data_IF_917552553344
#
_entry.id   IF_917552553344
#
_cell.length_a   1.000
_cell.length_b   1.000
_cell.length_c   1.000
_cell.angle_alpha   90.00
_cell.angle_beta   90.00
_cell.angle_gamma   90.00
#
_symmetry.space_group_name_H-M   'P 1'
#
loop_
_entity.id
_entity.type
_entity.pdbx_description
1 polymer ?
#
# COMPACT_ATOMS: atom_id res chain seq x y z
N UNK A 1 59.41 20.37 -2.43
CA UNK A 1 58.37 19.72 -2.98
C UNK A 1 57.34 18.93 -1.44
N UNK A 2 57.94 19.08 -0.26
CA UNK A 2 57.43 18.77 0.85
C UNK A 2 56.27 19.28 1.08
N UNK A 3 55.96 20.54 0.87
CA UNK A 3 54.71 21.11 1.09
C UNK A 3 53.23 20.69 0.70
N UNK A 4 53.80 20.13 -1.00
CA UNK A 4 52.62 19.67 -1.31
C UNK A 4 52.30 18.19 -0.73
N UNK A 5 52.97 17.60 -0.37
CA UNK A 5 52.67 16.37 0.13
C UNK A 5 52.19 16.50 1.80
N UNK A 6 52.65 17.88 2.41
CA UNK A 6 51.86 17.72 3.75
C UNK A 6 50.39 18.13 3.61
N UNK A 7 49.84 19.01 2.29
CA UNK A 7 48.64 19.33 2.12
C UNK A 7 48.06 17.98 1.63
N UNK A 8 48.68 17.16 0.79
CA UNK A 8 47.66 16.00 0.33
C UNK A 8 47.70 14.82 1.60
N UNK A 9 48.54 15.22 2.70
CA UNK A 9 48.39 14.64 3.80
C UNK A 9 47.20 14.74 4.57
N UNK A 10 47.25 16.23 5.09
CA UNK A 10 46.01 16.66 5.64
C UNK A 10 45.00 16.31 4.98
N UNK A 11 44.75 16.77 3.64
CA UNK A 11 43.68 16.20 2.99
C UNK A 11 43.07 15.38 3.17
N UNK A 12 43.75 13.81 3.18
CA UNK A 12 43.50 12.38 3.31
C UNK A 12 43.02 12.02 4.68
N UNK A 13 43.84 12.80 5.49
CA UNK A 13 43.48 13.15 7.15
C UNK A 13 42.00 13.22 7.19
N UNK A 14 41.78 14.26 6.27
CA UNK A 14 40.49 14.74 6.53
C UNK A 14 39.06 14.33 5.84
N UNK A 15 39.66 13.72 4.81
CA UNK A 15 38.43 12.57 3.91
C UNK A 15 38.30 11.41 5.41
N UNK A 16 39.20 11.37 5.16
CA UNK A 16 39.14 9.69 6.17
C UNK A 16 38.14 10.17 7.58
N UNK A 17 38.48 11.17 8.01
CA UNK A 17 37.43 11.47 9.81
C UNK A 17 36.43 11.83 8.65
N UNK A 18 35.61 12.96 8.07
CA UNK A 18 34.76 12.66 6.89
C UNK A 18 33.84 11.53 6.92
N UNK A 19 34.33 10.53 6.37
CA UNK A 19 34.04 9.36 5.69
C UNK A 19 34.04 8.42 7.00
N UNK A 20 34.62 8.46 8.04
CA UNK A 20 34.40 7.79 9.57
C UNK A 20 33.20 8.13 9.78
N UNK A 21 32.93 9.84 10.40
CA UNK A 21 31.55 10.21 10.27
C UNK A 21 30.36 10.11 9.81
N UNK A 22 30.41 9.48 8.34
CA UNK A 22 29.63 9.33 8.24
C UNK A 22 29.13 7.88 7.88
N UNK A 23 30.00 6.91 7.99
CA UNK A 23 29.51 5.54 8.34
C UNK A 23 29.30 5.30 9.90
N UNK A 24 29.57 6.39 10.57
CA UNK A 24 29.00 6.57 12.09
C UNK A 24 27.48 6.97 12.01
N UNK A 25 27.50 7.89 11.51
CA UNK A 25 26.11 8.23 11.14
C UNK A 25 24.99 7.59 10.56
N UNK A 26 25.36 6.97 9.53
CA UNK A 26 24.52 6.00 8.73
C UNK A 26 24.21 4.83 9.43
N UNK A 27 25.58 3.88 10.25
CA UNK A 27 25.60 3.07 11.20
C UNK A 27 24.39 3.44 12.02
N UNK A 28 24.48 4.57 13.07
CA UNK A 28 23.16 5.27 14.18
C UNK A 28 21.79 5.30 13.30
N UNK A 29 21.71 5.71 12.44
CA UNK A 29 20.22 5.69 11.20
C UNK A 29 19.77 4.38 11.08
N UNK A 30 20.33 3.70 10.30
CA UNK A 30 20.28 1.89 9.90
C UNK A 30 19.86 1.55 11.63
N UNK A 31 20.42 1.66 13.03
CA UNK A 31 20.16 1.23 14.15
C UNK A 31 18.83 1.73 14.19
N UNK A 32 18.67 3.03 14.58
CA UNK A 32 17.50 3.35 14.66
C UNK A 32 15.99 3.19 13.56
N UNK A 33 16.24 2.81 12.57
CA UNK A 33 15.53 2.16 11.17
C UNK A 33 15.07 0.85 11.90
N UNK A 34 15.91 -0.03 11.96
CA UNK A 34 15.39 -1.43 13.04
C UNK A 34 14.82 -1.65 14.02
N UNK A 35 15.31 -0.37 15.51
CA UNK A 35 14.07 0.08 16.02
C UNK A 35 12.86 -0.20 15.70
N UNK A 36 12.64 1.03 14.66
CA UNK A 36 11.62 1.17 14.16
C UNK A 36 10.85 0.16 13.87
N UNK A 37 11.66 -0.68 12.88
CA UNK A 37 10.74 -2.11 12.32
C UNK A 37 10.59 -2.96 13.54
N UNK A 38 11.50 -2.81 14.30
CA UNK A 38 11.00 -3.90 15.84
C UNK A 38 9.34 -3.25 16.54
N UNK A 39 9.71 -1.92 16.54
CA UNK A 39 8.52 -1.48 16.96
C UNK A 39 7.18 -1.31 16.41
N UNK A 40 6.99 -1.61 14.81
CA UNK A 40 6.44 -1.82 14.31
C UNK A 40 5.94 -3.42 13.88
N UNK A 41 6.87 -3.97 14.57
CA UNK A 41 5.88 -5.62 14.46
C UNK A 41 5.21 -5.84 15.36
N UNK A 42 4.17 -6.07 15.00
CA UNK A 42 2.56 -6.34 16.04
C UNK A 42 3.21 -7.76 16.37
N UNK A 43 3.12 -7.69 17.83
CA UNK A 43 3.22 -9.00 18.92
C UNK A 43 2.66 -9.83 18.46
N UNK A 44 2.92 -10.88 17.75
CA UNK A 44 2.36 -12.43 17.60
C UNK A 44 2.04 -12.94 18.55
N UNK A 45 1.50 -12.51 19.62
CA UNK A 45 0.46 -13.09 20.30
C UNK A 45 -1.02 -12.90 20.07
N UNK A 46 -1.87 -14.19 20.22
CA UNK A 46 -3.34 -13.94 20.12
C UNK A 46 -4.05 -13.56 21.40
N UNK A 47 -4.80 -12.31 21.53
CA UNK A 47 -5.80 -11.94 22.18
C UNK A 47 -7.29 -12.60 21.77
N UNK A 48 -7.69 -13.35 22.22
CA UNK A 48 -9.14 -13.84 22.48
C UNK A 48 -10.20 -12.40 22.37
N UNK A 49 -11.16 -12.58 21.67
CA UNK A 49 -12.10 -11.87 21.31
C UNK A 49 -11.94 -10.63 22.62
N UNK A 50 -12.51 -8.95 22.19
CA UNK A 50 -13.85 -8.71 22.04
C UNK A 50 -13.43 -6.76 22.27
N UNK A 51 -14.29 -6.86 21.14
CA UNK A 51 -15.42 -5.58 21.49
C UNK A 51 -14.22 -3.97 21.64
N UNK A 52 -15.20 -3.33 20.41
CA UNK A 52 -15.07 -1.77 21.26
C UNK A 52 -14.02 -0.95 20.10
N UNK A 53 -14.38 -0.29 19.03
CA UNK A 53 -14.89 1.31 18.71
C UNK A 53 -13.44 1.92 18.74
N UNK A 54 -12.84 2.25 17.82
CA UNK A 54 -11.98 3.25 16.97
C UNK A 54 -11.72 3.17 15.81
N UNK A 55 -12.74 4.82 15.10
CA UNK A 55 -12.45 5.02 14.34
C UNK A 55 -11.09 5.22 13.74
N UNK A 56 -10.22 4.19 12.41
CA UNK A 56 -10.12 4.70 11.36
C UNK A 56 -10.03 4.23 10.59
N UNK A 57 -10.22 4.31 9.32
CA UNK A 57 -10.31 3.10 7.84
C UNK A 57 -8.73 3.51 7.79
N UNK A 58 -8.40 1.85 8.55
CA UNK A 58 -6.87 1.37 8.17
C UNK A 58 -7.07 1.56 6.44
N UNK A 59 -6.19 1.71 5.72
CA UNK A 59 -5.62 0.85 4.67
C UNK A 59 -5.92 -0.40 4.42
N UNK A 60 -6.55 -1.48 4.80
CA UNK A 60 -7.18 -2.87 4.73
C UNK A 60 -8.25 -2.47 4.25
N UNK A 61 -8.98 -1.35 4.17
CA UNK A 61 -10.40 -1.32 3.32
C UNK A 61 -9.70 -0.61 1.74
N UNK A 62 -8.24 -0.30 1.08
CA UNK A 62 -7.72 0.28 0.16
C UNK A 62 -7.68 -0.99 -0.87
N UNK A 63 -7.32 -2.12 -0.65
CA UNK A 63 -7.12 -2.92 -1.84
C UNK A 63 -7.27 -4.30 -2.32
N UNK A 64 -8.18 -4.69 -2.74
CA UNK A 64 -8.68 -6.38 -3.61
C UNK A 64 -7.74 -7.58 -2.48
N UNK A 65 -8.14 -7.45 -0.69
CA UNK A 65 -7.75 -8.63 0.03
C UNK A 65 -8.55 -9.46 0.34
N UNK A 66 -8.41 -10.51 -0.85
CA UNK A 66 -8.85 -11.77 -0.89
C UNK A 66 -9.44 -11.97 0.20
N UNK A 67 -10.77 -12.24 0.95
CA UNK A 67 -11.63 -13.11 1.99
C UNK A 67 -10.34 -14.02 2.24
N UNK A 68 -9.96 -14.88 1.80
CA UNK A 68 -9.22 -15.83 2.23
C UNK A 68 -8.17 -16.13 2.04
N UNK A 69 -6.86 -16.45 2.34
CA UNK A 69 -5.36 -16.78 2.01
C UNK A 69 -5.54 -17.32 0.57
N UNK A 70 -4.78 -16.75 -0.57
CA UNK A 70 -4.86 -17.21 -2.10
C UNK A 70 -4.90 -18.73 -2.21
N UNK A 71 -4.13 -19.63 -1.47
CA UNK A 71 -3.97 -20.81 -1.15
C UNK A 71 -5.61 -22.04 -0.82
N UNK A 72 -5.98 -20.76 0.04
CA UNK A 72 -7.78 -21.31 0.28
C UNK A 72 -8.98 -21.13 -0.51
N UNK A 73 -8.70 -20.27 -1.55
CA UNK A 73 -9.55 -20.06 -2.93
C UNK A 73 -10.09 -20.98 -3.24
N UNK A 74 -9.28 -21.92 -3.56
CA UNK A 74 -9.55 -23.05 -4.42
C UNK A 74 -10.98 -23.85 -4.55
N UNK A 75 -11.90 -23.95 -5.53
CA UNK A 75 -13.45 -24.88 -5.44
C UNK A 75 -12.70 -25.81 -4.02
N UNK A 76 -11.90 -26.67 -4.04
CA UNK A 76 -11.69 -28.07 -3.55
C UNK A 76 -11.13 -27.73 -2.33
N UNK A 77 -10.77 -26.39 -1.92
CA UNK A 77 -10.26 -26.23 0.04
C UNK A 77 -11.97 -25.68 0.36
N UNK A 78 -12.46 -24.72 -0.71
CA UNK A 78 -13.80 -24.22 0.16
C UNK A 78 -15.08 -25.31 0.40
N UNK A 79 -14.78 -26.33 -0.46
CA UNK A 79 -15.75 -27.28 -0.44
C UNK A 79 -15.77 -28.03 0.94
N UNK A 80 -14.08 -28.40 0.60
CA UNK A 80 -13.56 -28.83 2.42
C UNK A 80 -13.83 -28.19 3.14
N UNK A 81 -13.72 -26.69 3.57
CA UNK A 81 -14.02 -25.82 4.75
C UNK A 81 -15.69 -25.41 4.73
N UNK A 82 -16.45 -25.15 4.01
CA UNK A 82 -17.66 -25.02 4.21
C UNK A 82 -18.65 -26.23 3.88
N UNK A 83 -18.13 -27.50 3.21
CA UNK A 83 -18.79 -28.38 2.73
C UNK A 83 -20.08 -28.37 2.23
N UNK A 84 -21.04 -27.17 2.07
CA UNK A 84 -22.01 -27.32 1.85
C UNK A 84 -22.11 -25.56 1.47
N UNK A 85 -22.89 -25.10 0.25
CA UNK A 85 -23.11 -23.74 -0.34
C UNK A 85 -23.91 -22.64 0.63
N UNK A 86 -24.86 -22.98 1.68
CA UNK A 86 -25.47 -22.11 2.66
C UNK A 86 -24.48 -21.69 3.66
N UNK A 87 -23.32 -22.18 4.58
CA UNK A 87 -22.29 -22.04 5.69
C UNK A 87 -21.63 -21.65 4.70
N UNK A 88 -21.33 -21.17 3.45
CA UNK A 88 -20.07 -20.22 2.76
C UNK A 88 -20.81 -18.94 2.58
N UNK A 89 -22.19 -18.55 2.38
CA UNK A 89 -22.85 -17.93 1.75
C UNK A 89 -22.93 -16.91 3.56
N UNK A 90 -23.46 -17.57 4.05
CA UNK A 90 -23.60 -17.14 6.21
C UNK A 90 -22.49 -16.50 6.10
N UNK A 91 -20.94 -16.56 5.40
CA UNK A 91 -20.39 -16.42 6.04
C UNK A 91 -19.37 -15.27 5.11
N UNK A 92 -20.20 -15.25 4.03
CA UNK A 92 -19.87 -14.30 2.45
C UNK A 92 -20.49 -13.18 3.16
N UNK A 93 -21.75 -13.20 3.44
CA UNK A 93 -22.58 -12.30 4.26
C UNK A 93 -22.28 -11.54 5.58
N UNK A 94 -21.66 -12.30 6.60
CA UNK A 94 -20.79 -11.96 7.75
C UNK A 94 -20.16 -10.58 6.84
N UNK A 95 -19.10 -11.34 6.26
CA UNK A 95 -17.93 -9.95 6.03
C UNK A 95 -18.23 -9.08 4.59
N UNK A 96 -18.77 -9.16 4.02
CA UNK A 96 -19.43 -8.30 2.75
C UNK A 96 -20.75 -7.92 3.24
N UNK A 97 -21.91 -7.98 3.73
CA UNK A 97 -23.28 -7.81 3.93
C UNK A 97 -24.29 -8.81 2.70
N UNK A 98 -25.07 -8.23 2.93
CA UNK A 98 -26.43 -9.19 2.09
C UNK A 98 -25.31 -8.73 0.49
N UNK A 99 -26.12 -10.22 -0.17
CA UNK A 99 -25.81 -10.09 -1.68
C UNK A 99 -26.83 -8.78 -2.51
N UNK A 100 -26.16 -8.61 -3.60
CA UNK A 100 -26.61 -7.56 -4.58
C UNK A 100 -28.01 -8.23 -5.12
N UNK A 101 -29.04 -7.20 -5.22
CA UNK A 101 -30.03 -7.64 -5.99
C UNK A 101 -29.77 -8.16 -7.19
N UNK A 102 -29.81 -9.18 -7.76
CA UNK A 102 -29.49 -9.56 -9.38
C UNK A 102 -28.19 -10.18 -9.61
N UNK A 103 -27.65 -10.96 -8.28
CA UNK A 103 -26.47 -12.03 -8.36
C UNK A 103 -27.42 -12.99 -8.64
N UNK A 104 -27.06 -13.55 -9.84
CA UNK A 104 -27.89 -15.34 -10.12
C UNK A 104 -27.82 -15.91 -8.97
N UNK A 105 -28.03 -17.28 -9.49
CA UNK A 105 -28.29 -18.68 -8.59
C UNK A 105 -26.49 -18.60 -8.02
N UNK A 106 -26.47 -18.72 -6.48
CA UNK A 106 -25.43 -18.75 -5.78
C UNK A 106 -24.89 -20.27 -5.88
N UNK A 107 -23.44 -20.08 -6.74
CA UNK A 107 -22.94 -21.07 -7.17
C UNK A 107 -21.42 -21.45 -6.11
N UNK A 108 -20.97 -22.57 -6.31
CA UNK A 108 -19.33 -22.37 -6.01
C UNK A 108 -18.28 -21.49 -6.35
N UNK A 109 -18.61 -21.71 -7.83
CA UNK A 109 -18.00 -20.50 -8.67
C UNK A 109 -18.10 -18.91 -8.39
N UNK A 110 -19.12 -18.73 -7.96
CA UNK A 110 -19.96 -17.43 -7.23
C UNK A 110 -18.93 -16.70 -6.00
N UNK A 111 -18.80 -18.42 -5.11
CA UNK A 111 -18.03 -18.37 -4.04
C UNK A 111 -16.64 -18.34 -4.21
N UNK A 112 -16.21 -18.79 -4.61
CA UNK A 112 -14.54 -18.73 -5.66
C UNK A 112 -13.96 -17.21 -5.58
N UNK A 113 -14.88 -17.11 -6.99
CA UNK A 113 -14.90 -15.43 -7.22
C UNK A 113 -15.01 -14.45 -6.44
N UNK A 114 -15.73 -14.40 -5.16
CA UNK A 114 -16.17 -13.32 -4.66
C UNK A 114 -14.89 -13.67 -3.11
N UNK A 115 -14.59 -14.42 -2.91
CA UNK A 115 -13.39 -15.36 -1.77
C UNK A 115 -12.30 -14.20 -2.36
N UNK A 116 -11.80 -14.96 -3.72
CA UNK A 116 -11.16 -13.93 -4.17
C UNK A 116 -11.17 -12.24 -4.33
N UNK A 117 -12.20 -11.88 -5.13
CA UNK A 117 -11.94 -10.92 -5.36
C UNK A 117 -12.62 -9.68 -4.17
N UNK A 118 -12.61 -10.34 -3.33
CA UNK A 118 -13.12 -9.43 -1.21
C UNK A 118 -13.95 -9.07 -1.84
N UNK A 119 -15.52 -9.04 -2.87
CA UNK A 119 -16.60 -8.28 -2.98
C UNK A 119 -17.34 -9.01 -3.90
N UNK A 120 -18.78 -9.11 -3.30
CA UNK A 120 -19.95 -9.51 -4.67
C UNK A 120 -19.92 -9.48 -6.06
N UNK A 121 -19.75 -10.20 -6.76
CA UNK A 121 -19.88 -9.38 -8.18
C UNK A 121 -20.75 -8.89 -8.99
N UNK A 122 -20.10 -7.74 -9.84
CA UNK A 122 -21.32 -6.53 -10.21
C UNK A 122 -22.42 -7.52 -10.88
N UNK A 123 -23.52 -7.61 -10.88
CA UNK A 123 -24.50 -8.08 -11.10
C UNK A 123 -24.72 -8.28 -12.90
N UNK A 124 -24.58 -9.34 -13.74
CA UNK A 124 -24.61 -9.25 -14.99
C UNK A 124 -26.13 -8.99 -15.06
N UNK A 125 -26.67 -7.82 -16.02
CA UNK A 125 -27.87 -7.45 -16.40
C UNK A 125 -28.64 -8.81 -17.27
N UNK A 126 -29.74 -9.15 -16.72
CA UNK A 126 -30.22 -10.06 -17.90
C UNK A 126 -30.10 -9.83 -19.08
N UNK A 127 -29.23 -10.76 -19.98
CA UNK A 127 -29.15 -10.04 -21.50
C UNK A 127 -27.70 -10.31 -22.04
N UNK A 128 -26.98 -10.15 -21.40
CA UNK A 128 -25.37 -10.63 -21.45
C UNK A 128 -24.78 -11.79 -22.18
N UNK A 129 -25.32 -11.99 -22.77
CA UNK A 129 -24.68 -13.21 -23.74
C UNK A 129 -23.82 -12.76 -24.84
N UNK A 130 -22.71 -13.04 -24.38
CA UNK A 130 -21.59 -13.03 -25.27
C UNK A 130 -21.11 -11.37 -26.23
N UNK A 131 -19.85 -10.99 -26.72
CA UNK A 131 -19.39 -9.94 -27.53
C UNK A 131 -19.77 -8.47 -26.83
N UNK A 132 -18.00 -8.61 -26.13
CA UNK A 132 -16.96 -6.93 -26.49
C UNK A 132 -16.76 -6.77 -24.85
N UNK A 133 -15.73 -7.57 -25.16
CA UNK A 133 -14.31 -7.78 -23.95
C UNK A 133 -13.85 -6.13 -24.16
N UNK A 134 -13.85 -5.89 -25.63
CA UNK A 134 -12.76 -4.44 -25.32
C UNK A 134 -13.15 -3.24 -25.44
N UNK A 135 -14.83 -2.64 -24.95
CA UNK A 135 -14.81 -1.20 -24.90
C UNK A 135 -15.13 -1.46 -22.99
N UNK A 136 -15.10 -2.41 -22.33
CA UNK A 136 -14.92 -2.18 -20.90
C UNK A 136 -13.43 -2.64 -20.49
N UNK A 137 -12.60 -2.70 -21.22
CA UNK A 137 -10.97 -2.36 -20.82
C UNK A 137 -10.71 -1.14 -21.11
N UNK A 138 -11.50 -0.35 -22.39
CA UNK A 138 -11.02 0.94 -22.89
C UNK A 138 -11.43 1.91 -21.74
N UNK A 139 -12.64 2.22 -21.09
CA UNK A 139 -12.98 2.79 -20.38
C UNK A 139 -12.20 2.81 -18.88
N UNK A 140 -11.62 1.14 -18.46
CA UNK A 140 -10.99 1.17 -17.50
C UNK A 140 -9.39 1.49 -17.76
N UNK A 141 -8.42 1.37 -18.89
CA UNK A 141 -7.48 2.40 -19.23
C UNK A 141 -7.52 3.67 -19.58
N UNK A 142 -8.76 4.40 -19.34
CA UNK A 142 -8.92 5.81 -19.55
C UNK A 142 -9.19 6.50 -18.22
N UNK A 143 -9.79 5.41 -17.31
CA UNK A 143 -10.02 5.58 -16.02
C UNK A 143 -8.03 5.90 -15.24
N UNK A 144 -7.41 4.95 -15.68
CA UNK A 144 -6.47 4.96 -14.90
C UNK A 144 -5.54 5.72 -15.66
N UNK A 145 -5.81 6.86 -16.60
CA UNK A 145 -5.08 7.61 -17.77
C UNK A 145 -5.22 8.55 -16.96
N UNK A 146 -6.36 9.14 -16.74
CA UNK A 146 -7.32 10.23 -15.54
C UNK A 146 -6.50 10.25 -14.51
N UNK A 147 -6.63 9.40 -13.47
CA UNK A 147 -5.63 9.30 -12.34
C UNK A 147 -4.14 9.20 -12.66
N UNK A 148 -3.74 8.35 -13.45
CA UNK A 148 -2.05 9.18 -13.37
C UNK A 148 -1.89 10.35 -13.38
N UNK A 149 -2.48 10.98 -14.72
CA UNK A 149 -2.72 12.73 -14.88
C UNK A 149 -2.91 13.56 -13.52
N UNK A 150 -3.99 13.07 -13.11
CA UNK A 150 -3.51 13.95 -11.64
C UNK A 150 -3.00 13.74 -10.85
N UNK A 151 -2.29 12.44 -10.47
CA UNK A 151 -0.76 11.93 -9.45
C UNK A 151 0.01 12.53 -10.24
N UNK A 152 0.30 12.84 -11.24
CA UNK A 152 1.59 13.79 -11.96
C UNK A 152 1.54 15.47 -11.47
N UNK A 153 0.12 15.78 -12.03
CA UNK A 153 -0.07 17.30 -11.59
C UNK A 153 0.08 17.67 -10.06
N UNK A 154 -0.31 16.60 -9.39
CA UNK A 154 0.05 16.62 -7.87
C UNK A 154 1.30 16.57 -7.15
N UNK A 155 2.11 15.86 -8.51
CA UNK A 155 3.73 15.88 -8.03
C UNK A 155 4.41 16.27 -8.07
N UNK A 156 3.93 17.40 -9.60
CA UNK A 156 4.86 18.74 -9.98
C UNK A 156 4.36 19.80 -9.03
N UNK A 157 3.15 19.93 -8.69
CA UNK A 157 2.64 20.65 -7.49
C UNK A 157 3.09 20.57 -6.47
N UNK A 158 3.61 19.56 -6.05
CA UNK A 158 4.33 19.78 -4.47
C UNK A 158 5.67 20.05 -5.04
N UNK A 159 6.15 19.17 -6.09
CA UNK A 159 8.17 19.91 -6.54
C UNK A 159 8.00 21.48 -6.48
N UNK A 160 6.86 22.32 -6.77
CA UNK A 160 7.24 23.50 -6.60
C UNK A 160 7.16 24.49 -5.29
N UNK A 161 6.23 23.53 -4.83
CA UNK A 161 5.83 23.98 -2.93
C UNK A 161 7.63 23.66 -2.27
N UNK A 162 7.80 22.64 -2.38
CA UNK A 162 9.36 22.13 -1.91
C UNK A 162 10.55 23.23 -2.76
N UNK A 163 10.80 23.47 -3.88
CA UNK A 163 11.49 24.58 -4.31
C UNK A 163 11.38 25.90 -3.32
N UNK A 164 9.85 26.39 -3.32
CA UNK A 164 9.34 27.54 -3.05
C UNK A 164 9.86 27.39 -1.23
N UNK A 165 9.78 26.48 -0.56
CA UNK A 165 9.74 26.18 0.89
C UNK A 165 11.64 26.49 1.08
N UNK A 166 12.18 25.94 0.25
CA UNK A 166 13.90 25.64 -0.25
C UNK A 166 14.18 27.14 0.11
N UNK A 167 13.79 27.72 -0.82
CA UNK A 167 14.04 29.13 -1.33
C UNK A 167 13.67 30.27 -0.22
N UNK A 168 12.77 29.64 0.76
CA UNK A 168 11.90 30.63 1.70
C UNK A 168 13.14 30.19 3.14
N UNK A 169 13.29 28.93 3.33
CA UNK A 169 14.42 28.60 4.19
C UNK A 169 15.65 29.27 3.80
N UNK A 170 16.26 29.39 2.35
CA UNK A 170 17.81 29.95 2.27
C UNK A 170 17.54 31.39 2.49
N UNK A 171 16.54 32.61 2.17
CA UNK A 171 16.18 33.29 2.55
C UNK A 171 15.91 34.14 4.04
N UNK A 172 15.98 33.16 4.93
CA UNK A 172 15.53 33.42 6.38
C UNK A 172 16.62 33.67 7.21
N UNK A 173 18.32 33.26 6.61
CA UNK A 173 19.33 33.27 7.21
C UNK A 173 20.13 34.88 6.99
N UNK A 174 19.64 35.77 7.04
CA UNK A 174 20.35 36.92 7.35
C UNK A 174 19.58 38.50 8.11
N UNK A 175 19.55 38.67 9.81
CA UNK A 175 19.63 39.71 10.37
C UNK A 175 20.80 40.95 10.02
N UNK A 176 20.19 41.97 9.47
CA UNK A 176 21.25 42.86 9.26
C UNK A 176 21.89 43.36 10.74
N UNK A 177 23.29 43.24 11.10
CA UNK A 177 23.73 44.11 12.67
C UNK A 177 23.55 45.25 12.81
N UNK A 178 23.23 45.64 13.55
CA UNK A 178 23.18 47.32 14.27
C UNK A 178 24.77 47.98 14.50
#
# INVERSE_FOLDING_TARGET
MSDLSKRFEALMARMARTDAQLFRTIGEQNAALHQIAEDMQPDATPPAALTGQGDNPSMAALAAASLLPKEECSQRRLKKRFRTLPPAQAFLEERLGAPPTGIGRFTWALVEQTVTTGQWPAGKPPGSHGVRSGRAMGAMEQRLQTRLERMEQRLERLELLLLQVLEQQSGAVAPPPR
#
